data_IF_527221098672
#
_entry.id   IF_527221098672
#
_cell.length_a   1.000
_cell.length_b   1.000
_cell.length_c   1.000
_cell.angle_alpha   90.00
_cell.angle_beta   90.00
_cell.angle_gamma   90.00
#
_symmetry.space_group_name_H-M   'P 1'
#
loop_
_entity.id
_entity.type
_entity.pdbx_description
1 polymer ?
#
# COMPACT_ATOMS: atom_id res chain seq x y z
N UNK A 1 12.09 -8.76 30.74
CA UNK A 1 11.68 -8.29 31.59
C UNK A 1 10.37 -8.58 31.95
N UNK A 2 10.20 -8.80 33.62
CA UNK A 2 8.83 -9.25 33.84
C UNK A 2 7.68 -8.28 33.67
N UNK A 3 6.88 -8.88 32.45
CA UNK A 3 5.80 -8.40 31.78
C UNK A 3 5.59 -7.42 30.98
N UNK A 4 6.87 -7.39 30.18
CA UNK A 4 6.83 -6.78 28.82
C UNK A 4 8.37 -6.47 28.03
N UNK A 5 8.67 -5.41 27.14
CA UNK A 5 9.72 -5.11 26.31
C UNK A 5 10.26 -3.57 26.74
N UNK A 6 11.73 -3.60 26.00
CA UNK A 6 11.79 -2.20 26.03
C UNK A 6 11.79 -2.40 24.40
N UNK A 7 11.31 -1.07 23.82
CA UNK A 7 11.63 -0.71 22.62
C UNK A 7 12.16 0.68 22.11
N UNK A 8 13.81 0.47 21.87
CA UNK A 8 14.36 0.98 20.97
C UNK A 8 14.43 1.28 19.69
N UNK A 9 14.18 2.11 18.42
CA UNK A 9 14.52 2.53 17.71
C UNK A 9 13.96 3.70 16.99
N UNK A 10 14.44 3.82 15.70
CA UNK A 10 13.55 4.64 14.69
C UNK A 10 13.17 4.18 13.58
N UNK A 11 11.56 4.74 13.34
CA UNK A 11 10.78 3.58 12.45
C UNK A 11 10.31 5.55 11.63
N UNK A 12 10.90 5.22 9.73
CA UNK A 12 10.74 6.15 8.87
C UNK A 12 9.15 5.87 8.20
N UNK A 13 8.33 6.54 7.70
CA UNK A 13 7.09 6.07 6.88
C UNK A 13 6.15 6.37 8.38
N UNK A 14 5.81 6.75 9.18
CA UNK A 14 4.56 6.69 9.87
C UNK A 14 4.20 7.92 9.46
N UNK A 15 2.51 6.89 8.55
CA UNK A 15 1.74 7.93 7.60
C UNK A 15 0.33 8.58 8.41
N UNK A 16 0.24 9.57 8.75
CA UNK A 16 -0.59 10.10 8.95
C UNK A 16 -0.48 10.22 10.95
N UNK A 17 0.68 10.15 11.30
CA UNK A 17 1.39 10.22 12.70
C UNK A 17 0.74 11.40 13.41
N UNK A 18 0.72 12.63 12.76
CA UNK A 18 -0.10 13.58 13.85
C UNK A 18 -1.38 13.92 14.05
N UNK A 19 -2.19 12.93 13.14
CA UNK A 19 -3.25 12.81 13.70
C UNK A 19 -3.43 11.66 14.80
N UNK A 20 -2.71 10.44 14.94
CA UNK A 20 -2.64 9.55 15.68
C UNK A 20 -2.49 9.82 17.59
N UNK A 21 -3.50 8.97 17.86
CA UNK A 21 -3.40 8.79 19.37
C UNK A 21 -2.03 7.73 19.75
N UNK A 22 -2.13 6.79 18.70
CA UNK A 22 -1.18 5.83 18.98
C UNK A 22 -0.47 5.10 17.55
N UNK A 23 0.51 4.63 17.88
CA UNK A 23 1.45 3.51 17.23
C UNK A 23 1.66 2.59 16.92
N UNK A 24 1.60 1.46 15.88
CA UNK A 24 1.86 0.33 15.73
C UNK A 24 3.57 0.36 15.27
N UNK A 25 4.27 0.00 16.06
CA UNK A 25 5.50 -0.20 15.61
C UNK A 25 6.11 -1.93 15.36
N UNK A 26 6.63 -2.30 14.76
CA UNK A 26 7.43 -3.40 14.34
C UNK A 26 8.86 -3.17 15.03
N UNK A 27 9.19 -4.29 15.76
CA UNK A 27 10.42 -4.83 16.46
C UNK A 27 10.77 -6.09 16.78
N UNK A 28 11.93 -6.65 16.77
CA UNK A 28 12.72 -7.34 16.90
C UNK A 28 12.77 -7.78 18.05
N UNK A 29 12.27 -8.79 18.49
CA UNK A 29 12.94 -9.10 20.35
C UNK A 29 13.80 -10.46 20.41
N UNK A 30 15.20 -9.79 20.76
CA UNK A 30 16.49 -10.27 20.89
C UNK A 30 16.06 -12.39 21.69
N UNK A 31 16.39 -13.19 20.78
CA UNK A 31 16.12 -14.39 21.55
C UNK A 31 17.71 -15.11 21.83
N UNK A 32 17.53 -16.16 22.08
CA UNK A 32 18.58 -17.27 22.27
C UNK A 32 19.54 -17.22 21.31
N UNK A 33 20.88 -17.61 20.86
CA UNK A 33 21.50 -17.78 19.41
C UNK A 33 20.62 -19.04 18.82
N UNK A 34 20.82 -19.09 17.64
CA UNK A 34 19.90 -20.16 17.22
C UNK A 34 19.09 -20.57 16.88
N UNK A 35 17.42 -19.20 17.52
CA UNK A 35 16.50 -19.12 17.96
C UNK A 35 16.15 -18.12 16.48
N UNK A 36 15.18 -18.12 15.88
CA UNK A 36 14.60 -17.58 15.03
C UNK A 36 14.25 -16.52 15.72
N UNK A 37 14.21 -15.00 15.17
CA UNK A 37 13.89 -13.26 15.50
C UNK A 37 12.51 -13.54 16.06
N UNK A 38 12.14 -13.06 17.37
CA UNK A 38 10.81 -12.71 17.77
C UNK A 38 10.19 -11.79 17.11
N UNK A 39 9.66 -11.70 15.61
CA UNK A 39 9.35 -10.24 15.67
C UNK A 39 8.09 -10.32 16.12
N UNK A 40 7.67 -8.98 16.23
CA UNK A 40 6.44 -8.33 16.83
C UNK A 40 5.99 -6.87 16.78
N UNK A 41 4.53 -6.67 16.43
CA UNK A 41 4.03 -5.24 16.49
C UNK A 41 3.80 -5.26 18.30
N UNK A 42 4.05 -3.82 18.47
CA UNK A 42 4.13 -2.81 19.87
C UNK A 42 2.71 -1.85 19.50
N UNK A 43 1.80 -1.46 20.12
CA UNK A 43 1.30 -0.83 20.35
C UNK A 43 1.89 0.32 21.52
N UNK A 44 2.05 1.44 20.77
CA UNK A 44 2.88 2.89 21.82
C UNK A 44 1.81 3.84 21.99
N UNK A 45 1.59 4.48 23.00
CA UNK A 45 0.63 5.65 22.85
C UNK A 45 1.31 7.07 22.57
N UNK A 46 0.75 7.81 21.68
CA UNK A 46 1.45 8.81 21.27
C UNK A 46 2.57 9.93 22.24
N UNK A 47 2.06 9.65 23.38
CA UNK A 47 3.20 10.25 24.44
C UNK A 47 4.28 9.49 25.11
N UNK A 48 4.62 8.60 24.60
CA UNK A 48 5.57 7.30 24.21
C UNK A 48 6.29 7.45 23.17
N UNK A 49 6.65 8.02 22.24
CA UNK A 49 7.17 8.48 21.06
C UNK A 49 7.83 9.61 20.49
N UNK A 50 8.90 10.03 19.90
CA UNK A 50 8.68 11.50 19.81
C UNK A 50 8.34 11.24 18.18
N UNK A 51 7.86 12.27 17.73
CA UNK A 51 7.42 12.39 16.03
C UNK A 51 9.11 13.31 15.45
N UNK A 52 9.59 13.06 14.90
CA UNK A 52 10.64 13.63 14.00
C UNK A 52 10.19 14.24 12.64
N UNK A 53 10.40 15.73 12.77
CA UNK A 53 9.07 16.42 11.49
C UNK A 53 10.06 16.32 9.77
N UNK A 54 10.72 15.41 9.86
CA UNK A 54 11.28 15.02 8.57
C UNK A 54 10.80 15.16 7.17
N UNK A 55 9.53 14.64 7.06
CA UNK A 55 8.70 14.73 5.78
C UNK A 55 8.81 14.75 4.61
N UNK A 56 9.92 15.66 3.77
CA UNK A 56 10.16 16.27 2.88
C UNK A 56 9.86 15.76 1.60
N UNK A 57 8.92 14.63 0.82
CA UNK A 57 8.69 14.19 0.02
C UNK A 57 7.85 14.60 -1.18
N UNK A 58 8.58 14.33 -2.16
CA UNK A 58 7.82 14.72 -3.33
C UNK A 58 6.72 14.33 -4.08
N UNK A 59 6.01 13.32 -3.84
CA UNK A 59 4.73 12.56 -3.78
C UNK A 59 4.01 11.95 -2.17
N UNK A 60 2.82 12.13 -2.39
CA UNK A 60 2.05 12.32 -0.84
C UNK A 60 2.36 12.89 0.24
N UNK A 61 2.45 14.43 0.04
CA UNK A 61 3.20 15.49 0.94
C UNK A 61 1.94 15.45 2.02
N UNK A 62 1.08 15.29 1.88
CA UNK A 62 -0.14 15.54 2.64
C UNK A 62 -0.50 14.25 3.78
N UNK A 63 0.48 13.05 3.00
CA UNK A 63 0.31 11.64 4.55
C UNK A 63 0.80 12.04 5.77
N UNK A 64 1.66 13.49 6.19
CA UNK A 64 3.08 13.54 7.14
C UNK A 64 3.36 12.15 7.36
N UNK A 65 3.94 11.47 6.54
CA UNK A 65 4.76 10.52 6.88
C UNK A 65 6.06 10.73 7.46
N UNK A 66 5.93 11.33 8.20
CA UNK A 66 7.32 11.76 9.51
C UNK A 66 7.87 10.33 10.18
N UNK A 67 9.07 10.56 10.51
CA UNK A 67 9.60 9.24 11.69
C UNK A 67 9.25 9.77 13.04
N UNK A 68 9.35 7.81 13.63
CA UNK A 68 9.15 7.88 14.74
C UNK A 68 10.04 7.59 15.91
N UNK A 69 10.55 7.78 16.95
CA UNK A 69 11.70 7.70 17.36
C UNK A 69 11.23 7.15 19.26
N UNK A 70 11.57 6.08 19.37
CA UNK A 70 11.32 5.69 20.99
C UNK A 70 13.07 5.13 21.49
N UNK A 71 12.73 5.60 22.62
CA UNK A 71 14.11 5.62 23.43
C UNK A 71 13.85 4.76 24.50
N UNK A 72 13.98 3.54 24.79
CA UNK A 72 13.77 2.72 26.24
C UNK A 72 12.81 2.72 26.81
N UNK A 73 11.45 2.35 25.94
CA UNK A 73 10.11 2.94 25.84
C UNK A 73 9.39 1.50 26.43
N UNK A 74 8.71 1.28 27.97
CA UNK A 74 8.11 0.36 28.24
C UNK A 74 7.11 -0.24 27.70
N UNK A 75 6.66 -1.19 27.37
CA UNK A 75 5.85 -1.99 26.22
C UNK A 75 5.00 -3.29 27.15
N UNK A 76 4.43 -3.08 27.71
CA UNK A 76 3.84 -4.29 28.51
C UNK A 76 3.31 -5.42 27.53
N UNK A 77 3.48 -6.63 27.67
CA UNK A 77 2.89 -7.83 27.10
C UNK A 77 1.27 -7.70 26.24
N UNK A 78 0.00 -7.27 27.06
CA UNK A 78 -0.66 -7.16 26.61
C UNK A 78 -0.82 -6.00 25.41
N UNK A 79 0.26 -5.38 25.04
CA UNK A 79 0.09 -4.33 23.71
C UNK A 79 1.06 -5.15 23.02
N UNK A 80 1.74 -5.90 22.74
CA UNK A 80 1.73 -6.52 21.60
C UNK A 80 1.69 -7.97 21.03
N UNK A 81 2.16 -8.11 19.71
CA UNK A 81 1.42 -9.59 19.24
C UNK A 81 2.73 -9.96 18.23
N UNK A 82 3.33 -11.05 18.09
CA UNK A 82 4.08 -11.84 17.45
C UNK A 82 3.68 -12.22 16.30
N UNK A 83 4.30 -11.49 15.13
CA UNK A 83 4.05 -11.55 13.60
C UNK A 83 3.43 -13.28 13.19
N UNK A 84 4.19 -14.22 13.45
CA UNK A 84 4.25 -15.25 13.38
C UNK A 84 2.25 -15.92 13.95
N UNK A 85 2.07 -15.72 15.37
CA UNK A 85 0.87 -15.61 15.54
C UNK A 85 -0.31 -14.90 14.66
N UNK A 86 -0.19 -13.93 14.08
CA UNK A 86 -0.92 -13.35 13.30
C UNK A 86 -1.12 -14.29 11.82
N UNK A 87 0.02 -14.68 11.51
CA UNK A 87 0.50 -15.72 10.55
C UNK A 87 -0.33 -16.66 10.70
N UNK A 88 -0.12 -18.07 11.31
CA UNK A 88 -0.99 -19.08 12.24
C UNK A 88 -2.43 -18.41 12.27
N UNK A 89 -2.73 -17.14 12.26
CA UNK A 89 -4.34 -17.18 12.59
C UNK A 89 -5.06 -17.15 13.58
N UNK A 90 -3.54 -17.05 14.62
CA UNK A 90 -4.02 -17.50 16.12
C UNK A 90 -3.80 -16.28 16.92
N UNK A 91 -3.49 -15.06 16.70
CA UNK A 91 -3.50 -13.94 17.28
C UNK A 91 -4.75 -13.73 18.26
N UNK A 92 -4.07 -13.55 19.24
CA UNK A 92 -5.11 -13.33 20.98
C UNK A 92 -6.32 -12.24 20.71
N UNK A 93 -6.30 -11.02 19.70
CA UNK A 93 -7.21 -10.12 19.85
C UNK A 93 -8.42 -11.69 18.77
N UNK A 94 -8.58 -12.57 18.42
CA UNK A 94 -9.21 -13.41 17.13
C UNK A 94 -10.27 -13.79 18.45
N UNK A 95 -10.07 -14.07 19.86
CA UNK A 95 -11.13 -14.72 20.99
C UNK A 95 -11.80 -13.26 21.21
N UNK A 96 -11.50 -12.56 21.04
CA UNK A 96 -12.55 -11.40 21.29
C UNK A 96 -13.31 -10.61 19.91
N UNK A 97 -12.69 -11.09 18.93
CA UNK A 97 -12.95 -10.92 17.38
C UNK A 97 -13.57 -11.67 16.40
N UNK A 98 -14.60 -12.41 16.94
CA UNK A 98 -14.63 -13.61 16.23
C UNK A 98 -15.01 -13.49 14.79
N UNK A 99 -15.50 -12.13 13.98
CA UNK A 99 -15.95 -11.72 12.82
C UNK A 99 -14.81 -12.26 11.83
N UNK A 100 -15.50 -12.16 10.54
CA UNK A 100 -14.68 -12.64 9.32
C UNK A 100 -13.58 -11.70 9.17
N UNK A 101 -13.55 -10.18 8.91
CA UNK A 101 -12.96 -8.97 9.20
C UNK A 101 -11.58 -9.37 9.43
N UNK A 102 -11.63 -9.94 10.61
CA UNK A 102 -10.19 -10.19 11.70
C UNK A 102 -9.32 -11.46 10.87
N UNK A 103 -9.85 -12.56 10.83
CA UNK A 103 -9.35 -13.53 9.99
C UNK A 103 -8.82 -13.51 8.71
N UNK A 104 -9.19 -12.16 8.26
CA UNK A 104 -8.44 -12.12 6.98
C UNK A 104 -7.06 -12.60 7.04
N UNK A 105 -6.01 -12.84 5.94
CA UNK A 105 -4.56 -12.82 6.11
C UNK A 105 -4.28 -11.49 5.69
N UNK A 106 -3.48 -11.12 7.14
CA UNK A 106 -2.99 -9.83 6.99
C UNK A 106 -1.91 -9.17 6.00
N UNK A 107 -0.76 -9.95 5.95
CA UNK A 107 -0.03 -10.05 5.14
C UNK A 107 -0.40 -10.22 3.51
N UNK A 108 -1.08 -11.18 3.06
CA UNK A 108 -1.62 -11.02 2.13
C UNK A 108 -2.83 -9.69 1.53
N UNK A 109 -3.06 -9.71 2.18
CA UNK A 109 -3.96 -8.24 2.31
C UNK A 109 -3.75 -6.86 2.80
N UNK A 110 -2.42 -6.61 3.26
CA UNK A 110 -1.97 -5.35 3.37
C UNK A 110 -1.59 -4.46 1.80
N UNK A 111 -1.62 -5.13 0.63
CA UNK A 111 -1.68 -3.95 -0.74
C UNK A 111 -2.27 -3.61 -0.65
N UNK A 112 -3.16 -4.14 -1.07
CA UNK A 112 -5.11 -3.40 -1.07
C UNK A 112 -5.36 -2.28 0.15
N UNK A 113 -4.87 -2.68 0.80
CA UNK A 113 -5.28 -1.43 2.00
C UNK A 113 -4.48 0.12 1.39
N UNK A 114 -2.89 -0.02 0.89
CA UNK A 114 -2.47 0.65 -0.03
C UNK A 114 -2.54 1.15 -0.84
N UNK A 115 -2.58 -0.04 -1.33
CA UNK A 115 -2.85 0.24 -3.39
C UNK A 115 -4.21 0.76 -3.87
N UNK A 116 -4.97 0.60 -2.76
CA UNK A 116 -6.01 1.57 -3.29
C UNK A 116 -5.92 3.33 -3.33
N UNK A 117 -4.67 3.71 -2.60
CA UNK A 117 -4.70 5.07 -3.39
C UNK A 117 -4.27 5.41 -4.69
N UNK A 118 -3.47 4.27 -4.76
CA UNK A 118 -2.67 4.30 -6.19
C UNK A 118 -4.09 4.30 -7.22
N UNK A 119 -4.83 3.27 -6.89
CA UNK A 119 -6.04 3.27 -7.92
C UNK A 119 -7.12 5.08 -7.59
N UNK A 120 -6.98 5.28 -6.49
CA UNK A 120 -7.98 7.01 -5.99
C UNK A 120 -7.08 7.98 -7.26
N UNK A 121 -5.59 7.92 -7.10
CA UNK A 121 -4.76 8.52 -7.92
C UNK A 121 -5.07 8.67 -9.71
N UNK A 122 -5.09 7.75 -10.15
CA UNK A 122 -5.39 7.37 -11.64
C UNK A 122 -6.64 7.53 -11.94
N UNK A 123 -7.93 7.12 -10.76
CA UNK A 123 -9.45 7.94 -11.33
C UNK A 123 -9.27 9.28 -11.45
N UNK A 124 -8.42 10.06 -10.50
CA UNK A 124 -8.51 11.59 -10.14
C UNK A 124 -7.76 11.92 -11.53
N UNK A 125 -6.87 11.83 -11.89
CA UNK A 125 -5.76 11.74 -13.42
C UNK A 125 -6.73 11.59 -14.62
N UNK A 126 -7.58 10.58 -14.50
CA UNK A 126 -8.94 10.38 -15.88
C UNK A 126 -9.64 11.18 -16.00
N UNK A 127 -10.15 12.14 -14.35
CA UNK A 127 -11.30 12.54 -14.62
C UNK A 127 -10.94 13.95 -15.01
N UNK A 128 -9.38 14.38 -14.73
CA UNK A 128 -8.55 15.49 -14.90
C UNK A 128 -8.46 15.78 -16.15
N UNK A 129 -7.69 14.65 -16.47
CA UNK A 129 -7.37 14.94 -17.96
C UNK A 129 -8.70 14.63 -19.34
N UNK A 130 -9.93 14.08 -18.70
CA UNK A 130 -10.53 14.02 -19.64
C UNK A 130 -11.25 15.49 -19.33
N UNK A 131 -11.52 16.13 -18.42
CA UNK A 131 -12.79 17.47 -18.41
C UNK A 131 -11.56 18.63 -18.99
N UNK A 132 -10.37 18.45 -19.08
CA UNK A 132 -9.23 19.62 -19.54
C UNK A 132 -9.45 18.88 -21.09
N UNK A 133 -9.01 18.20 -21.55
CA UNK A 133 -9.12 17.69 -22.94
C UNK A 133 -10.47 18.09 -23.40
N UNK A 134 -11.74 17.57 -22.96
CA UNK A 134 -13.11 18.23 -23.48
C UNK A 134 -12.62 19.36 -24.52
N UNK A 135 -12.50 20.55 -24.20
CA UNK A 135 -12.62 21.91 -23.89
C UNK A 135 -11.29 22.54 -24.23
N UNK A 136 -10.31 22.05 -24.87
CA UNK A 136 -8.75 22.21 -24.90
C UNK A 136 -8.76 22.20 -26.40
N UNK A 137 -8.10 23.45 -26.59
CA UNK A 137 -7.77 23.88 -28.36
C UNK A 137 -6.08 23.92 -28.37
N UNK A 138 -5.84 23.52 -29.48
CA UNK A 138 -4.58 23.99 -29.77
C UNK A 138 -4.19 25.11 -30.22
N UNK A 139 -3.10 25.69 -29.30
CA UNK A 139 -2.72 27.02 -29.69
C UNK A 139 -2.19 27.18 -31.39
N UNK A 140 -1.25 26.11 -31.59
CA UNK A 140 -0.57 25.99 -33.10
C UNK A 140 -1.61 26.25 -33.97
N UNK A 141 -2.96 25.31 -34.27
CA UNK A 141 -3.71 24.90 -35.40
C UNK A 141 -5.20 25.17 -35.07
N UNK A 142 -6.11 25.23 -33.95
CA UNK A 142 -6.71 25.73 -33.53
C UNK A 142 -7.84 24.89 -33.46
N UNK A 143 -7.00 23.71 -33.51
CA UNK A 143 -7.83 22.65 -33.35
C UNK A 143 -8.32 21.79 -31.96
N UNK A 144 -9.38 21.36 -32.09
CA UNK A 144 -9.96 20.63 -30.67
C UNK A 144 -8.97 19.29 -30.39
N UNK A 145 -8.59 19.73 -29.69
CA UNK A 145 -7.45 18.39 -29.16
C UNK A 145 -8.25 17.25 -28.84
N UNK A 146 -9.66 16.84 -28.68
CA UNK A 146 -10.57 15.78 -28.14
C UNK A 146 -11.11 15.21 -29.67
N UNK A 147 -10.66 15.90 -30.26
CA UNK A 147 -10.81 15.39 -32.33
C UNK A 147 -9.57 14.67 -32.37
N UNK A 148 -8.36 14.67 -31.88
CA UNK A 148 -7.66 14.07 -32.38
C UNK A 148 -7.50 12.63 -31.70
N UNK A 149 -7.32 11.48 -32.62
CA UNK A 149 -7.60 10.28 -32.21
C UNK A 149 -6.06 9.97 -31.77
N UNK A 150 -5.04 10.61 -31.34
CA UNK A 150 -4.03 10.76 -30.11
C UNK A 150 -4.59 10.45 -28.69
N UNK A 151 -5.12 11.36 -28.48
CA UNK A 151 -5.93 11.92 -27.71
C UNK A 151 -6.92 10.71 -26.96
N UNK A 152 -8.02 10.02 -27.97
CA UNK A 152 -8.82 8.97 -27.71
C UNK A 152 -8.42 7.49 -27.15
N UNK A 153 -7.01 7.50 -27.93
CA UNK A 153 -6.24 6.08 -27.76
C UNK A 153 -5.33 6.35 -26.30
N UNK A 154 -5.14 7.31 -25.82
CA UNK A 154 -4.49 7.61 -24.67
C UNK A 154 -5.65 7.80 -23.37
N UNK A 155 -6.69 8.06 -23.62
CA UNK A 155 -7.71 8.10 -22.70
C UNK A 155 -8.71 6.74 -22.84
N UNK A 156 -8.50 5.51 -23.46
CA UNK A 156 -9.15 4.51 -23.24
C UNK A 156 -8.29 3.21 -22.95
N UNK A 157 -6.64 3.60 -23.41
CA UNK A 157 -5.64 2.92 -22.83
C UNK A 157 -5.43 3.16 -21.13
N UNK A 158 -5.50 4.42 -20.74
CA UNK A 158 -5.61 4.26 -19.45
C UNK A 158 -6.41 4.26 -18.64
N UNK A 159 -8.46 4.30 -19.05
CA UNK A 159 -9.34 3.99 -18.69
C UNK A 159 -9.37 2.69 -18.44
N UNK A 160 -8.77 1.40 -19.14
CA UNK A 160 -8.85 0.54 -19.29
C UNK A 160 -8.14 -0.31 -18.60
N UNK A 161 -6.79 0.70 -17.84
CA UNK A 161 -5.38 0.06 -17.24
C UNK A 161 -6.18 0.48 -15.70
N UNK A 162 -6.62 1.52 -15.64
CA UNK A 162 -7.51 1.74 -13.91
C UNK A 162 -8.66 1.27 -13.97
N UNK A 163 -9.40 0.67 -14.73
CA UNK A 163 -10.72 -0.39 -14.76
C UNK A 163 -10.04 -1.79 -13.84
N UNK A 164 -8.66 -2.65 -14.99
CA UNK A 164 -8.63 -3.51 -14.54
C UNK A 164 -7.90 -3.19 -13.41
N UNK A 165 -7.33 -2.76 -12.72
CA UNK A 165 -6.43 -2.15 -11.22
C UNK A 165 -7.46 -2.58 -10.58
N UNK A 166 -8.87 -1.90 -10.87
CA UNK A 166 -9.94 -1.63 -9.92
C UNK A 166 -10.51 -2.99 -9.91
N UNK A 167 -11.16 -3.70 -10.85
CA UNK A 167 -11.58 -4.90 -10.47
C UNK A 167 -10.76 -6.34 -10.04
N UNK A 168 -9.22 -5.88 -10.57
CA UNK A 168 -8.35 -7.00 -9.87
C UNK A 168 -8.48 -6.87 -8.17
N UNK A 169 -8.19 -5.66 -7.67
CA UNK A 169 -8.18 -5.27 -6.03
C UNK A 169 -9.64 -5.54 -5.78
N UNK A 170 -10.73 -5.05 -6.16
CA UNK A 170 -11.99 -5.64 -5.71
C UNK A 170 -12.35 -6.99 -6.12
N UNK A 171 -11.85 -7.75 -6.50
CA UNK A 171 -12.21 -9.27 -6.92
C UNK A 171 -11.32 -9.96 -5.86
N UNK A 172 -10.44 -9.77 -5.26
CA UNK A 172 -9.50 -10.18 -4.57
C UNK A 172 -10.56 -10.17 -2.82
N UNK A 173 -10.56 -8.66 -2.42
CA UNK A 173 -11.23 -8.30 -1.67
C UNK A 173 -12.70 -8.97 -1.15
N UNK A 174 -13.55 -9.47 -2.53
CA UNK A 174 -14.72 -10.39 -2.16
C UNK A 174 -13.87 -11.39 -2.30
N UNK A 175 -13.04 -12.30 -2.77
CA UNK A 175 -12.77 -13.78 -2.74
C UNK A 175 -12.26 -14.18 -1.46
N UNK A 176 -11.73 -13.20 -0.87
CA UNK A 176 -11.01 -13.53 0.58
C UNK A 176 -12.48 -13.60 1.81
N UNK A 177 -13.12 -12.49 1.53
CA UNK A 177 -14.29 -12.64 2.41
C UNK A 177 -15.15 -13.38 2.60
N UNK A 178 -15.63 -13.99 1.38
CA UNK A 178 -16.35 -15.13 0.92
C UNK A 178 -16.00 -16.23 1.70
N UNK A 179 -14.26 -16.57 0.87
CA UNK A 179 -13.87 -17.82 1.50
C UNK A 179 -14.10 -17.50 3.13
N UNK A 180 -13.04 -16.67 4.08
CA UNK A 180 -13.17 -16.71 5.67
C UNK A 180 -14.16 -16.54 5.80
N UNK A 181 -15.62 -16.11 5.69
CA UNK A 181 -17.38 -16.29 6.00
C UNK A 181 -17.52 -18.15 5.52
N UNK A 182 -16.92 -18.44 5.22
CA UNK A 182 -17.17 -20.22 4.30
C UNK A 182 -16.35 -20.85 5.70
N UNK A 183 -15.60 -20.09 6.53
CA UNK A 183 -14.20 -20.58 7.58
C UNK A 183 -13.41 -21.60 6.64
N UNK A 184 -12.35 -20.72 5.40
CA UNK A 184 -11.73 -21.36 4.80
C UNK A 184 -10.17 -20.53 4.90
N UNK A 185 -9.24 -20.92 5.12
CA UNK A 185 -8.20 -20.48 5.22
C UNK A 185 -7.13 -20.47 4.06
N UNK A 186 -6.78 -19.66 3.86
CA UNK A 186 -5.96 -19.51 2.23
C UNK A 186 -4.57 -19.95 2.21
N UNK A 187 -4.04 -21.11 1.62
CA UNK A 187 -3.31 -22.01 1.48
C UNK A 187 -1.73 -20.72 0.71
N UNK A 188 -0.70 -21.48 1.18
CA UNK A 188 0.14 -20.09 0.37
C UNK A 188 0.63 -19.58 -0.71
N UNK A 189 -0.41 -20.69 -1.73
CA UNK A 189 0.17 -20.00 -3.33
C UNK A 189 -0.92 -19.02 -3.06
N UNK A 190 -2.64 -19.05 -3.09
CA UNK A 190 -3.47 -18.47 -2.65
C UNK A 190 -3.10 -16.97 -2.09
N UNK A 191 -2.05 -16.82 -1.17
CA UNK A 191 -1.75 -15.18 -0.20
C UNK A 191 -0.39 -14.88 -0.96
N UNK A 192 0.20 -16.20 -2.34
CA UNK A 192 1.35 -15.47 -2.94
C UNK A 192 0.35 -14.66 -4.21
N UNK A 193 -1.05 -15.19 -4.75
CA UNK A 193 -1.60 -14.25 -5.75
C UNK A 193 -1.79 -13.53 -5.32
N UNK A 194 -2.32 -13.22 -4.59
CA UNK A 194 -2.74 -11.62 -4.19
C UNK A 194 -1.62 -11.28 -3.36
N UNK A 195 -0.60 -11.49 -3.11
CA UNK A 195 0.29 -10.51 -2.90
C UNK A 195 0.89 -10.01 -4.58
N UNK A 196 0.75 -10.77 -5.37
CA UNK A 196 1.14 -10.49 -6.55
C UNK A 196 0.09 -10.00 -7.39
N UNK A 197 -1.10 -9.97 -7.09
CA UNK A 197 -2.30 -9.19 -7.66
C UNK A 197 -2.12 -7.54 -7.58
N UNK A 198 -2.47 -7.24 -6.29
CA UNK A 198 -1.72 -6.42 -4.97
C UNK A 198 -0.76 -4.69 -5.74
N UNK A 199 0.28 -5.43 -6.26
CA UNK A 199 1.67 -5.07 -6.97
C UNK A 199 1.29 -4.90 -8.00
N UNK A 200 0.86 -5.77 -8.84
CA UNK A 200 0.44 -5.71 -10.17
C UNK A 200 -1.02 -4.62 -10.41
N UNK A 201 -1.66 -4.65 -10.03
CA UNK A 201 -3.10 -3.42 -10.03
C UNK A 201 -2.43 -2.10 -9.95
N UNK A 202 -1.88 -1.99 -8.59
CA UNK A 202 -0.81 -1.02 -8.40
C UNK A 202 0.10 -0.59 -9.55
N UNK A 203 0.55 -1.57 -10.39
CA UNK A 203 1.79 -0.83 -11.55
C UNK A 203 0.70 -0.57 -12.31
N UNK A 204 -0.94 -1.57 -13.23
CA UNK A 204 -1.54 -0.42 -14.07
C UNK A 204 -2.07 0.46 -13.65
N UNK A 205 -2.35 1.52 -11.85
CA UNK A 205 -2.61 2.12 -11.74
C UNK A 205 -1.88 3.48 -12.13
N UNK A 206 -0.05 2.99 -12.30
CA UNK A 206 0.71 4.12 -12.43
C UNK A 206 0.86 4.24 -13.84
N UNK A 207 0.75 2.72 -14.95
CA UNK A 207 0.53 2.79 -16.22
C UNK A 207 -0.43 4.11 -16.79
N UNK A 208 -2.00 3.94 -15.59
CA UNK A 208 -2.97 4.93 -16.29
C UNK A 208 -2.71 6.00 -16.41
N UNK A 209 -1.54 6.80 -15.44
CA UNK A 209 -1.55 8.09 -14.75
C UNK A 209 -0.35 8.57 -15.76
N UNK A 210 0.59 7.34 -15.76
CA UNK A 210 2.01 7.70 -16.74
C UNK A 210 1.35 8.27 -18.62
N UNK A 211 0.50 7.33 -18.80
CA UNK A 211 -0.34 7.81 -20.34
C UNK A 211 -0.68 8.89 -20.68
N UNK A 212 -1.80 9.28 -19.46
CA UNK A 212 -2.53 10.70 -19.45
C UNK A 212 -1.23 11.90 -19.14
N UNK A 213 -0.31 11.50 -18.31
CA UNK A 213 0.83 12.93 -18.07
C UNK A 213 1.64 12.85 -19.36
N UNK A 214 1.97 12.00 -19.89
CA UNK A 214 2.49 12.27 -21.08
C UNK A 214 1.81 13.08 -21.99
N UNK A 215 0.46 12.88 -22.20
CA UNK A 215 -0.73 13.06 -23.37
C UNK A 215 -1.28 14.86 -22.69
N UNK A 216 -1.00 14.84 -21.68
CA UNK A 216 -1.21 16.19 -21.09
C UNK A 216 -0.44 17.77 -21.66
N UNK A 217 1.22 17.33 -22.01
CA UNK A 217 1.84 18.52 -22.22
C UNK A 217 2.59 19.19 -21.38
N UNK A 218 3.23 20.54 -21.62
CA UNK A 218 3.51 21.14 -20.75
C UNK A 218 2.92 21.81 -19.46
N UNK A 219 1.87 22.35 -19.62
CA UNK A 219 0.65 22.73 -18.93
C UNK A 219 0.24 21.81 -17.80
N UNK A 220 0.86 20.52 -17.87
CA UNK A 220 0.91 19.65 -16.81
C UNK A 220 1.84 19.93 -15.41
N UNK A 221 2.82 20.65 -15.56
CA UNK A 221 3.79 20.51 -15.44
C UNK A 221 4.21 22.02 -14.11
N UNK A 222 2.70 22.57 -14.15
CA UNK A 222 2.33 23.41 -13.53
C UNK A 222 2.42 23.65 -12.13
N UNK A 223 2.60 24.03 -11.00
CA UNK A 223 2.34 23.33 -9.69
C UNK A 223 0.72 23.17 -9.34
N UNK A 224 -0.19 24.25 -9.90
CA UNK A 224 -1.38 24.29 -9.62
C UNK A 224 -2.29 23.39 -10.45
N UNK A 225 -1.37 22.79 -11.64
CA UNK A 225 -2.26 21.63 -12.31
C UNK A 225 -2.00 20.59 -11.69
N UNK A 226 -3.17 19.83 -11.19
CA UNK A 226 -3.70 18.43 -10.35
C UNK A 226 -2.87 17.40 -10.97
N UNK A 227 -2.50 17.20 -12.59
CA UNK A 227 -1.78 16.55 -13.23
C UNK A 227 -0.28 16.05 -12.79
N UNK A 228 -0.04 16.81 -12.12
CA UNK A 228 1.40 16.61 -11.54
C UNK A 228 1.38 16.38 -10.56
N UNK A 229 0.48 16.13 -9.39
CA UNK A 229 0.48 15.92 -8.47
C UNK A 229 -0.38 14.32 -8.44
N UNK A 230 -1.44 13.80 -9.20
CA UNK A 230 -1.15 12.60 -9.39
C UNK A 230 -0.53 11.71 -9.72
N UNK A 231 0.48 12.55 -10.59
CA UNK A 231 1.93 11.65 -11.12
C UNK A 231 2.91 11.39 -9.92
N UNK A 232 2.89 12.36 -9.06
CA UNK A 232 3.73 12.19 -8.02
C UNK A 232 3.44 11.74 -6.96
N UNK A 233 2.01 11.57 -7.09
CA UNK A 233 1.68 10.59 -6.03
C UNK A 233 1.66 9.07 -5.93
N UNK A 234 1.09 8.98 -7.27
CA UNK A 234 1.04 7.49 -7.75
C UNK A 234 2.37 6.98 -7.58
N UNK A 235 3.17 8.07 -8.14
CA UNK A 235 4.43 7.32 -8.06
C UNK A 235 5.55 6.85 -6.84
N UNK A 236 4.70 7.99 -5.91
CA UNK A 236 5.45 7.69 -4.40
C UNK A 236 4.56 6.59 -4.03
N UNK A 237 3.11 6.50 -4.03
CA UNK A 237 2.26 5.14 -3.40
C UNK A 237 3.29 3.76 -3.62
N UNK A 238 3.46 3.47 -5.38
CA UNK A 238 4.07 2.96 -5.99
C UNK A 238 5.25 2.29 -5.12
N UNK A 239 5.72 3.58 -4.59
CA UNK A 239 6.80 2.82 -3.80
C UNK A 239 7.33 2.54 -2.45
N UNK A 240 6.05 2.27 -1.96
CA UNK A 240 5.64 0.87 -0.81
C UNK A 240 6.23 -0.32 -1.12
N UNK A 241 7.31 -0.69 0.12
CA UNK A 241 7.29 -2.19 -0.47
C UNK A 241 6.59 -3.06 -0.29
N UNK A 242 5.09 -3.07 0.45
CA UNK A 242 4.31 -3.74 0.04
C UNK A 242 3.64 -4.05 -1.58
N UNK A 243 4.07 -2.71 -2.27
CA UNK A 243 3.84 -2.68 -3.74
C UNK A 243 4.29 -3.07 -5.00
N UNK A 244 5.72 -3.24 -4.00
CA UNK A 244 7.20 -3.53 -4.92
C UNK A 244 7.07 -4.51 -5.85
N UNK A 245 6.94 -4.30 -7.17
CA UNK A 245 6.74 -5.43 -7.89
C UNK A 245 7.75 -7.13 -7.93
N UNK A 246 9.22 -6.57 -7.75
CA UNK A 246 10.04 -7.65 -7.94
C UNK A 246 9.95 -8.50 -7.24
N UNK A 247 9.52 -8.00 -5.54
CA UNK A 247 9.23 -8.36 -4.45
C UNK A 247 8.15 -9.68 -4.36
N UNK A 248 7.02 -8.87 -4.85
CA UNK A 248 5.66 -9.96 -5.20
C UNK A 248 6.07 -11.03 -6.30
N UNK A 249 6.34 -10.38 -6.93
CA UNK A 249 6.55 -11.78 -8.29
C UNK A 249 8.06 -12.54 -7.96
N UNK A 250 8.73 -12.56 -7.48
CA UNK A 250 9.69 -12.71 -6.61
C UNK A 250 9.24 -14.29 -6.05
N UNK A 251 8.49 -13.79 -5.02
CA UNK A 251 7.62 -14.35 -4.34
C UNK A 251 6.68 -15.63 -4.50
N UNK A 252 5.82 -15.24 -5.66
CA UNK A 252 4.83 -15.74 -6.40
C UNK A 252 5.69 -16.98 -7.65
N UNK A 253 6.86 -16.68 -8.05
CA UNK A 253 7.32 -17.16 -8.77
C UNK A 253 8.29 -18.64 -7.83
N UNK A 254 8.88 -18.44 -6.97
CA UNK A 254 9.22 -19.28 -6.09
C UNK A 254 8.59 -20.34 -5.68
N UNK A 255 7.24 -20.00 -5.27
CA UNK A 255 6.58 -20.84 -4.38
C UNK A 255 5.84 -21.66 -5.83
N UNK A 256 5.25 -21.19 -7.06
CA UNK A 256 4.80 -22.09 -8.37
C UNK A 256 5.71 -22.83 -9.06
N UNK A 257 6.88 -22.31 -8.61
CA UNK A 257 7.82 -23.49 -9.18
C UNK A 257 8.87 -24.33 -8.11
N UNK A 258 8.11 -24.22 -7.04
CA UNK A 258 8.25 -25.55 -5.72
C UNK A 258 9.40 -24.61 -5.19
N UNK A 259 10.36 -23.74 -4.73
CA UNK A 259 11.14 -23.43 -4.32
C UNK A 259 10.97 -23.06 -2.91
N UNK A 260 11.70 -23.66 -1.83
CA UNK A 260 11.18 -22.53 -0.57
C UNK A 260 10.94 -21.16 -0.64
N UNK A 261 9.84 -20.67 -0.25
CA UNK A 261 9.50 -19.78 0.68
C UNK A 261 10.23 -19.51 2.27
N UNK A 262 11.30 -18.15 2.63
CA UNK A 262 10.90 -17.91 3.88
C UNK A 262 10.65 -16.89 3.99
N UNK A 263 9.43 -16.01 4.31
CA UNK A 263 8.85 -14.90 4.83
C UNK A 263 7.49 -14.80 5.68
N UNK A 264 7.58 -13.94 6.16
CA UNK A 264 5.50 -14.03 6.76
C UNK A 264 4.95 -13.71 5.14
N UNK A 265 3.39 -14.28 5.11
CA UNK A 265 2.88 -14.45 4.13
C UNK A 265 1.05 -14.55 4.23
#
# INVERSE_FOLDING_TARGET
MAGGYKLTGEWPFSSGVDASTWNMLGGIVATDEGEKPDQRLFLVPSDNYNIIDDWDASGLKGSGSKSVACEDVFVPVHRTVALKDIVAGEAPGLVANPGALFRLPFFAMFPYVVGMVALGAAKGALETYTNWNKHRVSRYTGAKISELAPIQMRLAEASGSAEAAERMFLHRCYEVTSMVEAGKQLGLEKRAEYRRDGAFATKLCVRSVDILFEGSGGNALYSENAMQRHFRDVHAAAGHFALAWDVSATIYGQIYLGLPFKGNL
#
